data_IF_371543437069
#
_entry.id   IF_371543437069
#
_cell.length_a   1.000
_cell.length_b   1.000
_cell.length_c   1.000
_cell.angle_alpha   90.00
_cell.angle_beta   90.00
_cell.angle_gamma   90.00
#
_symmetry.space_group_name_H-M   'P 1'
#
loop_
_entity.id
_entity.type
_entity.pdbx_description
1 polymer ?
#
# COMPACT_ATOMS: atom_id res chain seq x y z
N UNK A 1 -9.97 12.78 -56.23
CA UNK A 1 -10.37 12.60 -54.98
C UNK A 1 -10.19 12.13 -54.14
N UNK A 2 -9.75 12.32 -53.16
CA UNK A 2 -8.80 11.51 -52.27
C UNK A 2 -9.35 10.33 -51.23
N UNK A 3 -9.02 9.60 -51.32
CA UNK A 3 -9.51 8.91 -49.88
C UNK A 3 -7.59 8.13 -49.48
N UNK A 4 -8.09 8.68 -48.41
CA UNK A 4 -6.64 8.35 -47.15
C UNK A 4 -7.04 7.05 -46.11
N UNK A 5 -6.45 6.02 -46.56
CA UNK A 5 -6.25 4.48 -45.80
C UNK A 5 -5.61 5.03 -44.53
N UNK A 6 -6.39 5.35 -43.62
CA UNK A 6 -6.02 6.15 -42.36
C UNK A 6 -5.37 4.63 -41.27
N UNK A 7 -4.38 4.38 -41.32
CA UNK A 7 -3.18 3.43 -41.11
C UNK A 7 -4.45 2.96 -39.29
N UNK A 8 -4.53 1.91 -38.94
CA UNK A 8 -5.01 1.37 -38.16
C UNK A 8 -3.35 0.90 -36.68
N UNK A 9 -2.71 1.90 -36.67
CA UNK A 9 -2.00 2.12 -35.78
C UNK A 9 -2.58 2.11 -33.96
N UNK A 10 -3.04 1.14 -33.66
CA UNK A 10 -3.45 1.08 -32.43
C UNK A 10 -1.75 1.19 -31.64
N UNK A 11 -1.93 2.24 -30.85
CA UNK A 11 -1.07 2.99 -29.87
C UNK A 11 -1.08 2.07 -29.05
N UNK A 12 -0.61 0.92 -28.80
CA UNK A 12 -0.73 -0.18 -27.64
C UNK A 12 1.28 -0.63 -27.60
N UNK A 13 1.64 0.92 -27.14
CA UNK A 13 2.97 0.88 -26.58
C UNK A 13 3.40 1.39 -25.37
N UNK A 14 3.14 0.63 -24.26
CA UNK A 14 3.57 0.92 -23.11
C UNK A 14 3.85 -0.61 -22.34
N UNK A 15 3.50 -1.46 -23.27
CA UNK A 15 3.54 -2.49 -22.12
C UNK A 15 5.09 -3.60 -22.72
N UNK A 16 6.36 -3.38 -22.74
CA UNK A 16 7.22 -3.81 -23.10
C UNK A 16 8.17 -3.30 -21.60
N UNK A 17 8.69 -3.73 -20.64
CA UNK A 17 9.13 -3.93 -19.46
C UNK A 17 8.57 -4.39 -18.79
N UNK A 18 8.78 -6.14 -18.08
CA UNK A 18 8.62 -6.99 -17.34
C UNK A 18 8.29 -6.64 -16.07
N UNK A 19 8.27 -5.39 -15.73
CA UNK A 19 7.56 -5.17 -14.36
C UNK A 19 6.36 -4.86 -13.81
N UNK A 20 5.66 -6.17 -13.67
CA UNK A 20 4.38 -6.26 -12.70
C UNK A 20 4.24 -5.35 -11.68
N UNK A 21 3.40 -4.15 -12.35
CA UNK A 21 3.88 -2.95 -11.57
C UNK A 21 2.84 -3.28 -10.28
N UNK A 22 3.59 -3.58 -8.96
CA UNK A 22 2.45 -3.45 -7.56
C UNK A 22 2.13 -1.98 -7.81
N UNK A 23 1.21 -1.86 -8.04
CA UNK A 23 0.26 -0.55 -8.31
C UNK A 23 -0.45 -0.67 -7.05
N UNK A 24 0.37 1.04 -6.20
CA UNK A 24 -0.53 1.39 -5.09
C UNK A 24 -1.65 2.24 -5.39
N UNK A 25 -3.20 2.57 -4.83
CA UNK A 25 -4.39 2.61 -5.46
C UNK A 25 -4.79 3.84 -3.93
N UNK A 26 -5.04 4.44 -4.31
CA UNK A 26 -4.60 6.11 -4.92
C UNK A 26 -2.86 5.63 -5.27
N UNK A 27 -2.67 5.87 -6.59
CA UNK A 27 -0.90 6.67 -6.34
C UNK A 27 -0.32 7.25 -5.85
N UNK A 28 0.71 7.04 -5.60
CA UNK A 28 1.62 7.78 -4.08
C UNK A 28 2.23 9.38 -5.11
N UNK A 29 2.34 10.43 -4.34
CA UNK A 29 2.44 11.88 -4.92
C UNK A 29 4.22 10.93 -5.59
N UNK A 30 5.13 10.63 -5.06
CA UNK A 30 6.43 10.49 -4.72
C UNK A 30 6.60 8.46 -5.02
N UNK A 31 6.78 7.86 -5.83
CA UNK A 31 6.66 6.55 -6.00
C UNK A 31 8.43 5.66 -6.56
N UNK A 32 9.43 5.25 -5.78
CA UNK A 32 10.54 4.70 -5.97
C UNK A 32 10.67 3.53 -5.41
N UNK A 33 11.02 2.07 -6.51
CA UNK A 33 11.30 0.75 -6.62
C UNK A 33 12.13 0.12 -7.23
N UNK A 34 12.41 -0.88 -6.89
CA UNK A 34 13.47 -1.35 -6.84
C UNK A 34 13.06 -3.27 -8.15
N UNK A 35 13.67 -3.53 -8.19
CA UNK A 35 13.45 -5.22 -8.52
C UNK A 35 13.56 -6.29 -8.06
N UNK A 36 13.80 -6.04 -6.51
CA UNK A 36 13.97 -7.63 -5.94
C UNK A 36 12.91 -7.77 -5.08
N UNK A 37 12.29 -9.31 -5.08
CA UNK A 37 11.19 -9.61 -4.28
C UNK A 37 11.82 -10.04 -3.12
N UNK A 38 11.17 -9.78 -2.04
CA UNK A 38 11.29 -9.44 -0.60
C UNK A 38 10.17 -10.61 0.07
N UNK A 39 10.74 -11.35 0.57
CA UNK A 39 10.19 -12.20 1.69
C UNK A 39 9.36 -11.01 2.68
N UNK A 40 8.36 -11.23 3.55
CA UNK A 40 7.54 -10.93 4.76
C UNK A 40 7.70 -12.34 5.50
N UNK A 41 8.86 -12.66 6.35
CA UNK A 41 8.62 -13.65 7.47
C UNK A 41 7.53 -13.77 8.36
N UNK A 42 6.46 -14.93 8.08
CA UNK A 42 5.28 -14.52 8.60
C UNK A 42 4.51 -15.01 9.96
N UNK A 43 5.89 -15.99 10.59
CA UNK A 43 6.09 -16.23 11.95
C UNK A 43 6.36 -15.70 12.72
N UNK A 44 7.65 -14.32 12.53
CA UNK A 44 8.18 -12.95 13.14
C UNK A 44 7.04 -11.63 12.69
N UNK A 45 6.50 -11.29 11.76
CA UNK A 45 6.38 -10.30 11.30
C UNK A 45 5.14 -9.77 12.82
N UNK A 46 5.58 -8.41 12.73
CA UNK A 46 4.93 -7.79 13.39
C UNK A 46 4.55 -6.05 13.10
N UNK A 47 3.53 -5.30 13.23
CA UNK A 47 3.69 -4.56 13.36
C UNK A 47 3.67 -3.77 14.60
N UNK A 48 4.61 -2.60 14.79
CA UNK A 48 4.77 -2.02 16.07
C UNK A 48 5.06 -0.59 15.62
N UNK A 49 3.70 -0.04 16.93
CA UNK A 49 4.15 1.43 16.91
C UNK A 49 4.59 2.14 17.76
N UNK A 50 5.52 2.92 17.63
CA UNK A 50 5.97 4.32 18.93
C UNK A 50 4.96 4.51 19.88
N UNK A 51 3.64 5.10 19.30
CA UNK A 51 2.76 5.22 20.20
C UNK A 51 1.62 4.60 20.24
N UNK A 52 1.48 4.56 21.89
CA UNK A 52 0.20 3.71 22.69
C UNK A 52 -0.72 4.27 22.87
N UNK A 53 -1.13 5.44 22.54
CA UNK A 53 -2.38 6.30 23.23
C UNK A 53 -2.94 6.87 22.07
N UNK A 54 -2.91 6.69 20.89
CA UNK A 54 -3.75 6.73 19.82
C UNK A 54 -4.95 5.34 19.82
N UNK A 55 -5.65 5.70 19.85
CA UNK A 55 -6.74 4.26 19.85
C UNK A 55 -7.20 4.32 18.13
N UNK A 56 -6.76 5.20 17.08
CA UNK A 56 -6.70 5.32 15.89
C UNK A 56 -5.50 4.27 15.07
N UNK A 57 -4.45 4.74 15.42
CA UNK A 57 -3.21 3.73 15.51
C UNK A 57 -3.48 2.19 16.06
N UNK A 58 -3.70 2.62 17.06
CA UNK A 58 -3.70 1.26 17.26
C UNK A 58 -4.74 0.14 16.73
N UNK A 59 -5.90 0.43 16.76
CA UNK A 59 -7.01 -0.46 15.56
C UNK A 59 -6.29 -0.36 14.09
N UNK A 60 -5.95 0.31 13.85
CA UNK A 60 -5.01 0.34 12.66
C UNK A 60 -4.39 -0.51 12.09
N UNK A 61 -3.11 -0.83 13.29
CA UNK A 61 -2.21 -2.03 13.41
C UNK A 61 -2.58 -3.15 13.86
N UNK A 62 -3.55 -3.37 14.66
CA UNK A 62 -3.97 -4.52 14.87
C UNK A 62 -5.20 -4.85 13.24
N UNK A 63 -5.88 -4.20 12.67
CA UNK A 63 -6.51 -4.41 11.06
C UNK A 63 -5.59 -4.50 10.52
N UNK A 64 -4.39 -3.84 9.86
CA UNK A 64 -3.52 -4.21 9.03
C UNK A 64 -2.86 -5.34 9.21
N UNK A 65 -2.44 -6.21 10.45
CA UNK A 65 -1.57 -7.00 10.82
C UNK A 65 -2.54 -8.17 10.36
N UNK A 66 -4.09 -7.84 11.07
CA UNK A 66 -4.97 -9.12 10.13
C UNK A 66 -4.80 -9.22 8.51
N UNK A 67 -4.81 -8.27 7.84
CA UNK A 67 -5.15 -8.15 6.55
C UNK A 67 -3.80 -8.69 6.19
N UNK A 68 -2.67 -8.42 6.07
CA UNK A 68 -1.70 -9.16 5.65
C UNK A 68 -1.15 -10.59 6.27
N UNK A 69 -1.71 -10.66 7.41
CA UNK A 69 -2.38 -11.94 7.90
C UNK A 69 -2.94 -13.06 7.10
N UNK A 70 -3.76 -12.81 6.61
CA UNK A 70 -5.07 -13.27 5.67
C UNK A 70 -4.65 -12.49 4.40
N UNK A 71 -3.71 -12.26 3.28
CA UNK A 71 -3.78 -11.87 2.34
C UNK A 71 -3.43 -13.17 1.38
N UNK A 72 -4.24 -14.03 1.22
CA UNK A 72 -4.40 -14.74 -0.21
C UNK A 72 -4.16 -14.67 -1.49
N UNK A 73 -4.30 -13.16 -2.28
CA UNK A 73 -4.94 -13.11 -3.07
C UNK A 73 -3.50 -12.98 -4.28
N UNK A 74 -3.30 -14.11 -5.43
CA UNK A 74 -2.60 -14.59 -6.14
C UNK A 74 -2.62 -13.71 -7.43
N UNK A 75 -2.19 -12.66 -7.82
CA UNK A 75 -2.72 -12.49 -8.98
C UNK A 75 -2.67 -13.49 -10.20
N UNK A 76 -3.91 -13.29 -11.14
CA UNK A 76 -3.65 -13.93 -12.21
C UNK A 76 -3.04 -14.25 -13.19
N UNK A 77 -1.84 -13.01 -13.66
CA UNK A 77 -0.77 -13.41 -13.88
C UNK A 77 0.34 -14.04 -13.13
N UNK A 78 0.24 -14.02 -11.90
CA UNK A 78 1.74 -15.26 -11.32
C UNK A 78 0.76 -16.80 -11.22
N UNK A 79 -0.23 -16.47 -10.91
CA UNK A 79 -0.96 -18.04 -11.00
C UNK A 79 -0.59 -19.19 -11.43
N UNK A 80 0.47 -19.31 -12.59
CA UNK A 80 1.23 -20.64 -13.25
C UNK A 80 2.95 -20.03 -12.79
N UNK A 81 2.71 -19.10 -12.82
CA UNK A 81 5.13 -18.93 -12.14
C UNK A 81 5.24 -19.67 -11.02
N UNK A 82 6.35 -20.30 -11.19
CA UNK A 82 7.21 -20.66 -9.75
C UNK A 82 7.14 -19.42 -8.76
N UNK A 83 7.29 -19.93 -7.58
CA UNK A 83 8.01 -19.25 -6.63
C UNK A 83 9.05 -18.22 -6.55
N UNK A 84 8.50 -16.84 -6.48
CA UNK A 84 9.15 -16.17 -7.03
C UNK A 84 10.53 -15.81 -6.29
N UNK A 85 11.72 -15.77 -6.74
CA UNK A 85 13.18 -15.95 -5.49
C UNK A 85 13.03 -15.19 -4.80
N UNK A 86 13.10 -14.89 -3.57
CA UNK A 86 13.13 -13.33 -2.73
C UNK A 86 14.50 -13.86 -2.19
N UNK A 87 15.24 -12.58 -2.38
CA UNK A 87 16.43 -12.01 -1.53
C UNK A 87 16.44 -11.16 -0.58
N UNK A 88 16.16 -11.59 0.75
CA UNK A 88 16.33 -10.78 1.61
C UNK A 88 14.89 -10.93 2.37
N UNK A 89 14.39 -10.39 3.35
CA UNK A 89 13.12 -10.83 4.16
C UNK A 89 13.12 -9.31 4.94
N UNK A 90 12.22 -9.46 5.24
CA UNK A 90 11.04 -8.32 6.32
C UNK A 90 10.94 -8.78 7.42
N UNK A 91 11.09 -8.54 8.88
CA UNK A 91 10.50 -9.14 10.32
C UNK A 91 10.20 -8.28 10.72
N UNK A 92 9.58 -6.79 10.62
CA UNK A 92 8.55 -6.26 11.30
C UNK A 92 7.93 -4.97 10.23
N UNK A 93 7.44 -3.83 10.36
CA UNK A 93 6.92 -2.78 10.40
C UNK A 93 7.12 -2.00 11.61
N UNK A 94 7.40 -0.54 11.25
CA UNK A 94 7.86 -0.03 12.17
C UNK A 94 7.05 1.50 11.94
N UNK A 95 5.72 1.85 12.69
CA UNK A 95 5.34 2.70 12.67
C UNK A 95 5.64 4.10 13.71
N UNK A 96 6.06 5.00 13.12
CA UNK A 96 6.59 5.91 13.62
C UNK A 96 5.65 6.89 13.60
N UNK A 97 4.73 7.35 14.58
CA UNK A 97 4.32 9.27 14.54
C UNK A 97 4.51 10.02 16.07
N UNK A 98 4.64 11.50 15.40
CA UNK A 98 4.92 12.31 15.91
C UNK A 98 4.04 12.58 16.94
N UNK A 99 2.67 13.27 16.82
CA UNK A 99 1.47 13.16 17.54
C UNK A 99 0.87 12.23 17.66
N UNK A 100 0.07 11.69 18.90
CA UNK A 100 -0.65 10.94 18.99
C UNK A 100 -1.97 11.29 19.12
N UNK A 101 -2.12 12.64 18.54
CA UNK A 101 -3.76 13.04 18.71
C UNK A 101 -4.64 12.67 17.78
N UNK A 102 -5.56 12.25 18.23
CA UNK A 102 -6.82 11.24 17.42
C UNK A 102 -7.71 12.54 16.81
N UNK A 103 -7.60 13.36 16.15
CA UNK A 103 -8.21 14.85 16.26
C UNK A 103 -8.75 14.86 14.62
N UNK A 104 -8.93 14.75 13.98
CA UNK A 104 -9.56 14.91 12.40
C UNK A 104 -10.21 16.54 12.38
N UNK A 105 -9.46 17.07 10.89
CA UNK A 105 -10.39 18.03 10.58
C UNK A 105 -9.50 18.61 9.81
N UNK A 106 -9.69 19.84 8.93
CA UNK A 106 -9.35 19.90 7.33
C UNK A 106 -7.62 20.69 7.39
N UNK A 107 -7.45 20.42 8.32
CA UNK A 107 -5.85 20.79 8.99
C UNK A 107 -4.71 19.64 9.34
N UNK A 108 -5.56 18.84 9.28
CA UNK A 108 -4.75 17.11 9.60
C UNK A 108 -3.41 16.91 8.55
N UNK A 109 -2.68 16.65 9.08
CA UNK A 109 -1.85 16.32 8.03
C UNK A 109 -1.51 14.52 8.02
N UNK A 110 -2.19 14.55 6.83
CA UNK A 110 -1.96 12.94 6.22
C UNK A 110 -0.71 12.81 5.42
N UNK A 111 0.03 12.65 5.86
CA UNK A 111 1.45 12.82 4.78
C UNK A 111 2.23 11.57 5.97
N UNK A 112 2.56 10.95 4.83
CA UNK A 112 3.52 9.85 5.46
C UNK A 112 4.83 9.56 4.43
N UNK A 113 5.88 9.07 5.26
CA UNK A 113 6.75 7.94 3.99
C UNK A 113 6.61 6.84 4.65
N UNK A 114 7.29 6.01 3.42
CA UNK A 114 7.65 4.48 4.00
C UNK A 114 8.02 4.27 3.10
N UNK A 115 9.71 3.48 3.86
CA UNK A 115 10.57 2.97 3.52
C UNK A 115 10.70 1.01 3.37
N UNK A 116 10.92 0.51 2.51
CA UNK A 116 10.70 -0.84 2.80
C UNK A 116 12.73 -1.26 1.95
N UNK A 117 12.88 -1.74 2.73
CA UNK A 117 14.25 -2.07 2.87
C UNK A 117 14.48 -3.66 1.55
N UNK A 118 15.93 -4.49 1.44
CA UNK A 118 16.11 -5.85 0.83
C UNK A 118 15.59 -6.38 1.72
N UNK A 119 16.37 -6.15 3.28
CA UNK A 119 16.28 -6.86 4.45
C UNK A 119 16.07 -6.19 6.01
N UNK A 120 15.42 -6.60 6.62
CA UNK A 120 15.05 -5.94 7.73
C UNK A 120 13.88 -5.45 8.57
N UNK A 121 13.28 -4.16 8.95
CA UNK A 121 12.55 -3.74 9.31
C UNK A 121 11.91 -2.74 8.04
N UNK A 122 10.64 -2.60 7.49
CA UNK A 122 10.13 -1.11 7.13
C UNK A 122 9.18 -0.66 7.83
N UNK A 123 9.65 0.54 7.77
CA UNK A 123 9.20 2.30 8.27
C UNK A 123 8.66 2.86 7.42
N UNK A 124 7.38 3.30 8.27
CA UNK A 124 6.68 4.57 8.07
C UNK A 124 6.87 5.81 9.20
N UNK A 125 6.75 6.72 8.49
CA UNK A 125 7.07 7.60 9.42
C UNK A 125 5.95 8.75 8.84
N UNK A 126 5.31 9.31 9.86
CA UNK A 126 3.63 10.46 10.33
C UNK A 126 4.13 11.37 10.99
N UNK A 127 3.42 12.86 10.88
CA UNK A 127 3.16 13.35 11.61
C UNK A 127 1.96 12.88 12.55
N UNK A 128 0.65 12.85 11.94
CA UNK A 128 -0.05 12.48 12.86
C UNK A 128 -1.05 10.88 12.73
N UNK A 129 -1.64 10.66 13.81
CA UNK A 129 -2.58 8.89 13.31
C UNK A 129 -2.77 9.15 12.07
N UNK A 130 -3.43 10.17 11.26
CA UNK A 130 -4.30 9.84 10.11
C UNK A 130 -3.22 9.65 9.29
N UNK A 131 -1.96 10.03 8.71
CA UNK A 131 -0.74 9.82 8.11
C UNK A 131 -0.51 8.23 8.11
N UNK A 132 -0.14 8.29 9.35
CA UNK A 132 0.09 6.54 9.82
C UNK A 132 -1.11 5.61 9.02
N UNK A 133 -2.03 5.78 9.40
CA UNK A 133 -3.28 4.73 8.87
C UNK A 133 -3.15 4.69 7.12
N UNK A 134 -2.52 6.44 6.18
CA UNK A 134 -2.28 6.28 4.71
C UNK A 134 -1.18 5.27 4.65
N UNK A 135 -0.09 5.28 5.15
CA UNK A 135 1.04 4.93 5.14
C UNK A 135 0.60 3.31 5.11
N UNK A 136 0.21 2.56 5.96
CA UNK A 136 0.25 1.33 6.35
C UNK A 136 -1.16 0.65 5.61
N UNK A 137 -2.24 1.65 4.79
CA UNK A 137 -2.74 1.25 4.08
C UNK A 137 -1.79 1.08 2.42
N UNK A 138 -1.03 2.21 2.54
CA UNK A 138 -0.06 1.52 0.96
C UNK A 138 0.91 0.17 1.21
N UNK A 139 1.20 0.62 2.26
CA UNK A 139 2.28 -1.03 2.63
C UNK A 139 1.66 -2.27 2.42
N UNK A 140 0.19 -1.97 2.94
CA UNK A 140 -0.70 -3.76 2.55
C UNK A 140 -1.13 -4.05 1.20
N UNK A 141 -1.17 -2.74 0.34
CA UNK A 141 -1.30 -3.03 -0.73
C UNK A 141 -0.01 -3.76 -1.60
N UNK A 142 1.13 -3.35 -1.36
CA UNK A 142 2.57 -3.69 -1.55
C UNK A 142 2.50 -5.29 -0.86
N UNK A 143 1.94 -5.78 -0.19
CA UNK A 143 2.08 -6.74 0.31
C UNK A 143 1.26 -7.63 -0.73
N UNK A 144 1.28 -9.07 -1.69
CA UNK A 144 0.63 -10.49 -2.31
C UNK A 144 1.54 -11.37 -1.53
N UNK A 145 -0.04 -12.44 -2.05
CA UNK A 145 0.39 -13.68 -1.87
C UNK A 145 1.71 -14.44 -2.90
N UNK A 146 2.21 -15.64 -2.71
CA UNK A 146 2.80 -16.02 -3.74
C UNK A 146 3.45 -17.63 -3.15
N UNK A 147 2.77 -18.05 -3.89
CA UNK A 147 2.74 -20.05 -3.48
C UNK A 147 2.96 -19.85 -2.10
N UNK A 148 2.12 -19.39 -1.13
CA UNK A 148 1.71 -19.62 -0.05
C UNK A 148 2.57 -18.90 1.05
N UNK A 149 3.74 -17.94 0.56
CA UNK A 149 4.09 -16.73 1.19
C UNK A 149 3.53 -15.59 0.99
N UNK A 150 3.81 -14.62 2.19
CA UNK A 150 3.77 -13.40 1.46
C UNK A 150 5.13 -12.29 0.69
N UNK A 151 5.06 -11.54 -0.24
CA UNK A 151 6.07 -10.89 -0.72
C UNK A 151 5.85 -9.36 -0.46
N UNK A 152 7.05 -8.68 -0.73
CA UNK A 152 7.01 -7.68 -1.79
C UNK A 152 7.61 -7.67 -3.09
N UNK A 153 7.17 -7.36 -4.08
CA UNK A 153 7.50 -7.92 -5.37
C UNK A 153 8.89 -6.80 -6.01
N UNK A 154 8.81 -5.49 -5.74
CA UNK A 154 10.00 -4.32 -6.08
C UNK A 154 10.47 -3.47 -5.04
N UNK A 155 11.06 -4.69 -4.27
CA UNK A 155 11.86 -3.76 -3.32
C UNK A 155 13.60 -3.53 -3.94
N UNK A 156 13.88 -2.90 -2.95
CA UNK A 156 13.19 -1.73 -2.29
C UNK A 156 12.90 -0.61 -2.76
N UNK A 157 11.37 -0.51 -1.91
CA UNK A 157 10.23 0.77 -1.92
C UNK A 157 11.00 2.09 -1.52
N UNK A 158 10.54 3.05 -1.86
CA UNK A 158 10.49 4.03 -0.92
C UNK A 158 8.92 5.28 -1.62
N UNK A 159 8.43 5.88 -0.66
CA UNK A 159 6.97 6.59 -0.48
C UNK A 159 7.13 7.59 -0.09
N UNK A 160 6.93 8.62 -0.29
CA UNK A 160 7.07 9.83 -0.08
C UNK A 160 5.18 10.73 -0.63
N UNK A 161 4.59 10.94 0.23
CA UNK A 161 2.73 10.79 -0.07
C UNK A 161 2.09 11.89 0.97
N UNK A 162 1.40 12.20 0.31
CA UNK A 162 0.10 13.74 0.55
C UNK A 162 -0.96 13.73 0.37
N UNK A 163 -2.07 14.01 0.66
CA UNK A 163 -3.30 14.21 -0.70
C UNK A 163 -3.30 15.46 -0.81
N UNK A 164 -3.58 15.64 -2.52
CA UNK A 164 -3.71 17.08 -3.23
C UNK A 164 -4.61 17.91 -2.26
N UNK A 165 -5.54 16.90 -1.99
CA UNK A 165 -7.22 18.00 -1.17
C UNK A 165 -7.54 17.42 -0.04
N UNK A 166 -7.47 18.35 0.85
CA UNK A 166 -7.52 17.92 2.04
C UNK A 166 -9.11 17.14 2.64
N UNK A 167 -10.00 17.70 1.52
CA UNK A 167 -11.64 17.24 1.90
C UNK A 167 -11.69 15.96 0.67
N UNK A 168 -11.97 14.91 0.83
CA UNK A 168 -12.39 13.36 0.20
C UNK A 168 -13.50 13.19 0.51
N UNK A 169 -15.02 13.40 0.87
CA UNK A 169 -16.42 12.75 1.11
C UNK A 169 -16.73 12.47 0.16
N UNK A 170 -17.77 11.07 0.86
CA UNK A 170 -18.66 10.37 0.04
C UNK A 170 -20.05 10.76 0.39
N UNK A 171 -21.10 11.34 -0.35
CA UNK A 171 -22.18 11.85 -0.05
C UNK A 171 -23.46 10.09 0.18
N UNK A 172 -23.58 10.22 1.10
CA UNK A 172 -24.57 8.71 1.41
C UNK A 172 -26.23 9.41 2.13
N UNK A 173 -27.20 8.92 0.81
CA UNK A 173 -28.58 9.73 1.73
C UNK A 173 -29.22 8.51 2.24
N UNK A 174 -29.20 8.78 3.36
CA UNK A 174 -30.04 7.60 4.20
C UNK A 174 -31.85 8.24 4.35
N UNK A 175 -32.25 9.36 3.64
CA UNK A 175 -33.28 9.51 3.81
C UNK A 175 -34.55 8.96 2.68
N UNK A 176 -33.93 9.41 0.99
CA UNK A 176 -34.60 8.23 0.05
C UNK A 176 -35.33 6.88 0.57
N UNK A 177 -33.94 6.19 1.03
CA UNK A 177 -33.65 4.63 1.19
C UNK A 177 -33.29 4.00 1.94
N UNK A 178 -34.00 3.31 2.99
CA UNK A 178 -32.99 3.09 4.55
C UNK A 178 -31.85 1.76 3.63
N UNK A 179 -30.31 2.70 4.28
CA UNK A 179 -29.59 1.67 4.44
C UNK A 179 -28.67 1.42 6.23
N UNK A 180 -29.06 -0.20 6.38
CA UNK A 180 -28.60 -0.99 7.57
C UNK A 180 -27.41 -0.14 7.66
N UNK A 181 -26.52 -0.19 9.10
CA UNK A 181 -25.25 -0.19 9.54
C UNK A 181 -24.22 -1.33 9.71
N UNK A 182 -24.86 -2.35 9.20
CA UNK A 182 -24.40 -3.74 8.68
C UNK A 182 -24.45 -4.27 7.74
#
# INVERSE_FOLDING_TARGET
MWQKRISTTAVAILAMAGNTFGAVWPMPSSYQVGSIAVEIKRSDFMIKSNVTSSSVVNAAVERYQYLIEHEYYESPLDFNEDSLKTSGYLYALEVNVQSAQDVLDLETDESYTLEIPLEGKAVINANTPFGAVRGLESFSQLVSANTGRKIVKNAPVKINDAPKFTHRGVLLDTSRNFYHVD
#
